data_IF_947801461598
#
_entry.id   IF_947801461598
#
_cell.length_a   1.000
_cell.length_b   1.000
_cell.length_c   1.000
_cell.angle_alpha   90.00
_cell.angle_beta   90.00
_cell.angle_gamma   90.00
#
_symmetry.space_group_name_H-M   'P 1'
#
loop_
_entity.id
_entity.type
_entity.pdbx_description
1 polymer ?
#
# COMPACT_ATOMS: atom_id res chain seq x y z
N UNK A 1 -12.70 -38.25 35.62
CA UNK A 1 -13.70 -37.32 35.18
C UNK A 1 -12.57 -36.12 34.87
N UNK A 2 -13.17 -35.22 33.69
CA UNK A 2 -12.16 -34.53 33.02
C UNK A 2 -12.82 -33.12 33.67
N UNK A 3 -11.15 -32.30 33.76
CA UNK A 3 -11.16 -30.96 34.14
C UNK A 3 -12.01 -29.38 33.62
N UNK A 4 -11.97 -28.58 34.19
CA UNK A 4 -11.39 -27.34 33.30
C UNK A 4 -9.78 -26.97 33.82
N UNK A 5 -9.23 -26.37 32.51
CA UNK A 5 -8.24 -25.69 32.98
C UNK A 5 -8.44 -23.91 33.16
N UNK A 6 -7.10 -23.16 33.36
CA UNK A 6 -7.82 -21.36 32.73
C UNK A 6 -7.63 -21.53 31.91
N UNK A 7 -8.42 -20.40 31.37
CA UNK A 7 -9.10 -19.44 30.50
C UNK A 7 -7.89 -18.36 29.53
N UNK A 8 -7.77 -18.76 28.47
CA UNK A 8 -6.19 -17.75 27.95
C UNK A 8 -7.04 -16.29 27.74
N UNK A 9 -6.51 -15.76 28.40
CA UNK A 9 -6.71 -14.21 27.61
C UNK A 9 -5.92 -14.13 26.44
N UNK A 10 -6.48 -13.37 25.37
CA UNK A 10 -6.49 -13.07 24.33
C UNK A 10 -5.81 -11.88 24.19
N UNK A 11 -4.72 -11.46 24.59
CA UNK A 11 -4.20 -9.99 24.53
C UNK A 11 -4.25 -9.44 22.55
N UNK A 12 -4.88 -8.88 21.85
CA UNK A 12 -4.98 -8.88 20.70
C UNK A 12 -3.80 -7.75 20.59
N UNK A 13 -2.48 -8.28 20.76
CA UNK A 13 -1.26 -7.50 21.13
C UNK A 13 -1.11 -6.74 19.12
N UNK A 14 -1.12 -5.14 19.42
CA UNK A 14 -1.24 -4.37 18.34
C UNK A 14 0.76 -5.23 18.16
N UNK A 15 0.90 -5.32 16.66
CA UNK A 15 2.03 -5.62 16.74
C UNK A 15 2.35 -4.13 16.11
N UNK A 16 3.54 -3.80 16.83
CA UNK A 16 4.23 -2.19 16.16
C UNK A 16 5.48 -3.07 16.35
N UNK A 17 5.75 -3.51 14.62
CA UNK A 17 7.09 -3.26 14.16
C UNK A 17 8.21 -2.04 14.01
N UNK A 18 8.76 -1.78 14.82
CA UNK A 18 9.51 -0.69 14.48
C UNK A 18 10.69 -1.01 13.66
N UNK A 19 10.05 -0.54 12.85
CA UNK A 19 11.69 -0.54 11.48
C UNK A 19 11.99 0.92 10.95
N UNK A 20 12.88 0.53 10.46
CA UNK A 20 14.18 1.81 10.44
C UNK A 20 13.83 2.99 10.30
N UNK A 21 14.25 4.16 11.18
CA UNK A 21 14.14 5.68 11.14
C UNK A 21 14.61 6.19 10.17
N UNK A 22 14.24 6.04 9.46
CA UNK A 22 14.22 7.26 7.97
C UNK A 22 13.13 6.63 6.94
N UNK A 23 12.16 7.89 6.63
CA UNK A 23 11.46 7.62 5.60
C UNK A 23 11.63 7.39 3.67
N UNK A 24 11.76 5.98 3.61
CA UNK A 24 12.76 5.65 2.62
C UNK A 24 11.21 6.28 1.61
N UNK A 25 12.31 7.24 0.35
CA UNK A 25 10.99 7.59 -0.82
C UNK A 25 11.91 8.59 -1.88
N UNK A 26 11.56 8.78 -2.87
CA UNK A 26 12.23 8.88 -4.32
C UNK A 26 10.44 9.24 -4.97
N UNK A 27 10.44 9.88 -6.32
CA UNK A 27 9.37 9.94 -6.72
C UNK A 27 9.09 8.90 -7.85
N UNK A 28 7.51 8.77 -7.80
CA UNK A 28 6.94 7.88 -9.09
C UNK A 28 7.03 8.85 -9.96
N UNK A 29 7.53 8.41 -11.27
CA UNK A 29 7.58 8.68 -12.60
C UNK A 29 6.73 8.13 -13.36
N UNK A 30 5.46 9.12 -13.99
CA UNK A 30 4.49 8.68 -15.17
C UNK A 30 5.14 9.51 -15.98
N UNK A 31 6.00 9.26 -17.81
CA UNK A 31 6.37 9.74 -18.82
C UNK A 31 5.25 11.11 -19.03
N UNK A 32 3.79 10.74 -19.10
CA UNK A 32 2.83 12.13 -19.44
C UNK A 32 2.24 13.23 -17.92
N UNK A 33 2.60 13.10 -17.14
CA UNK A 33 2.48 12.92 -15.33
C UNK A 33 3.61 13.72 -14.77
N UNK A 34 4.59 13.06 -14.98
CA UNK A 34 6.28 13.62 -14.48
C UNK A 34 5.71 13.08 -12.78
N UNK A 35 6.92 13.87 -12.23
CA UNK A 35 7.45 13.02 -10.57
C UNK A 35 6.29 13.62 -9.73
N UNK A 36 5.78 12.47 -9.14
CA UNK A 36 5.37 12.27 -7.89
C UNK A 36 5.59 11.60 -6.38
N UNK A 37 6.35 12.87 -5.52
CA UNK A 37 6.54 12.50 -4.67
C UNK A 37 6.36 11.53 -3.70
N UNK A 38 7.08 10.54 -3.35
CA UNK A 38 6.45 9.16 -2.58
C UNK A 38 7.52 9.30 -0.85
N UNK A 39 6.72 8.66 0.37
CA UNK A 39 6.74 8.04 1.53
C UNK A 39 6.07 6.94 1.35
N UNK A 40 7.30 5.76 1.97
CA UNK A 40 7.21 4.58 2.33
C UNK A 40 6.69 4.81 4.28
N UNK A 41 5.70 4.11 4.64
CA UNK A 41 5.07 4.66 5.69
C UNK A 41 5.19 2.96 6.63
N UNK A 42 5.46 2.03 5.96
CA UNK A 42 5.32 0.61 6.51
C UNK A 42 5.93 -0.41 5.32
N UNK A 43 7.05 -1.12 5.58
CA UNK A 43 6.91 -2.32 5.04
C UNK A 43 7.28 -3.84 5.93
N UNK A 44 6.16 -4.08 5.50
CA UNK A 44 6.83 -5.90 6.28
C UNK A 44 6.20 -6.98 5.09
N UNK A 45 7.66 -7.37 5.26
CA UNK A 45 8.00 -8.35 4.02
C UNK A 45 7.76 -9.76 4.27
N UNK A 46 7.11 -10.28 3.16
CA UNK A 46 6.43 -10.13 1.87
C UNK A 46 5.22 -9.61 1.88
N UNK A 47 4.43 -9.29 2.89
CA UNK A 47 2.77 -9.31 3.34
C UNK A 47 2.51 -7.70 2.69
N UNK A 48 2.98 -7.01 3.39
CA UNK A 48 2.75 -5.48 3.70
C UNK A 48 3.14 -4.48 3.08
N UNK A 49 3.26 -3.70 2.13
CA UNK A 49 3.50 -2.35 2.03
C UNK A 49 2.37 -1.24 1.46
N UNK A 50 3.27 0.13 2.80
CA UNK A 50 1.99 0.93 2.47
C UNK A 50 2.68 2.74 1.99
N UNK A 51 2.53 3.50 1.31
CA UNK A 51 3.39 4.67 0.84
C UNK A 51 2.08 5.72 1.17
N UNK A 52 2.85 7.35 1.16
CA UNK A 52 2.16 8.00 0.66
C UNK A 52 2.37 8.92 -0.48
N UNK A 53 2.05 9.36 -1.18
CA UNK A 53 2.08 10.20 -2.52
C UNK A 53 1.65 11.52 -2.50
N UNK A 54 2.28 12.59 -2.52
CA UNK A 54 1.60 13.92 -3.34
C UNK A 54 0.56 13.94 -4.78
N UNK A 55 0.04 14.67 -4.51
CA UNK A 55 -1.39 14.98 -5.58
C UNK A 55 -0.81 16.05 -6.75
N UNK A 56 0.44 16.79 -6.57
CA UNK A 56 0.59 17.87 -7.41
C UNK A 56 2.26 18.13 -8.02
N UNK A 57 2.64 18.14 -9.35
CA UNK A 57 3.69 18.14 -9.36
C UNK A 57 4.14 19.77 -9.32
N UNK A 58 4.74 19.70 -8.24
CA UNK A 58 5.15 21.30 -7.30
C UNK A 58 6.13 21.12 -6.46
N UNK A 59 6.71 21.61 -6.09
CA UNK A 59 6.66 21.94 -4.43
C UNK A 59 5.92 23.04 -3.71
N UNK A 60 5.05 21.92 -3.31
CA UNK A 60 4.18 21.73 -2.58
C UNK A 60 4.16 20.75 -0.77
N UNK A 61 3.26 21.26 0.21
CA UNK A 61 3.67 20.45 1.07
C UNK A 61 4.25 18.81 0.97
N UNK A 62 4.86 19.18 1.88
CA UNK A 62 5.99 17.80 2.22
C UNK A 62 4.85 16.48 2.50
N UNK A 63 4.98 15.41 1.54
CA UNK A 63 4.33 14.31 1.48
C UNK A 63 4.12 13.37 2.71
N UNK A 64 5.04 14.02 3.95
CA UNK A 64 4.88 13.95 4.92
C UNK A 64 3.28 14.31 5.32
N UNK A 65 2.79 14.99 4.72
CA UNK A 65 1.36 16.25 4.72
C UNK A 65 0.04 15.38 3.86
N UNK A 66 0.86 14.55 2.95
CA UNK A 66 -0.14 14.08 2.29
C UNK A 66 -1.39 12.79 2.56
N UNK A 67 -2.81 13.77 2.79
CA UNK A 67 -3.65 12.59 3.29
C UNK A 67 -3.61 11.37 2.67
N UNK A 68 -3.51 11.19 1.16
CA UNK A 68 -3.38 9.93 0.54
C UNK A 68 -2.68 8.85 1.10
N UNK A 69 -2.93 7.62 1.60
CA UNK A 69 -2.16 6.47 1.90
C UNK A 69 -3.00 5.39 1.21
N UNK A 70 -2.02 4.75 0.29
CA UNK A 70 -2.29 3.60 -0.50
C UNK A 70 -1.57 1.97 0.49
N UNK A 71 -1.80 0.98 -0.05
CA UNK A 71 -2.08 -0.23 1.19
C UNK A 71 -2.13 -1.04 0.54
N UNK A 72 -0.83 -2.21 0.28
CA UNK A 72 -0.85 -3.10 -0.43
C UNK A 72 -0.83 -4.31 0.55
N UNK A 73 -1.77 -5.52 0.62
CA UNK A 73 -1.80 -6.46 1.07
C UNK A 73 -1.48 -7.66 0.23
N UNK A 74 -0.67 -8.86 0.71
CA UNK A 74 -0.25 -9.57 -0.42
C UNK A 74 -0.34 -11.18 0.48
N UNK A 75 -1.36 -11.91 -0.17
CA UNK A 75 -1.66 -12.96 0.57
C UNK A 75 -1.14 -14.38 -0.51
N UNK A 76 -0.87 -15.55 -0.31
CA UNK A 76 -1.25 -16.17 -0.77
C UNK A 76 -2.43 -17.15 -1.37
N UNK A 77 -2.14 -17.70 -2.56
CA UNK A 77 -3.69 -18.76 -2.99
C UNK A 77 -3.26 -20.00 -3.07
N UNK A 78 -4.54 -20.97 -2.70
CA UNK A 78 -4.35 -22.56 -2.23
C UNK A 78 -3.44 -22.75 -3.68
N UNK A 79 -3.58 -22.12 -5.09
CA UNK A 79 -3.43 -22.13 -6.50
C UNK A 79 -1.57 -21.86 -6.45
N UNK A 80 -1.24 -21.37 -5.66
CA UNK A 80 0.34 -21.02 -5.80
C UNK A 80 0.44 -19.89 -5.95
N UNK A 81 -0.63 -19.20 -6.76
CA UNK A 81 -0.73 -17.70 -6.52
C UNK A 81 -0.64 -16.31 -5.46
N UNK A 82 -0.61 -15.18 -5.62
CA UNK A 82 -0.71 -14.16 -4.55
C UNK A 82 -1.79 -13.66 -5.18
N UNK A 83 -3.37 -13.29 -3.76
CA UNK A 83 -4.06 -12.08 -3.75
C UNK A 83 -3.42 -10.96 -3.34
N UNK A 84 -3.54 -9.90 -4.34
CA UNK A 84 -3.13 -8.42 -3.84
C UNK A 84 -4.20 -7.72 -3.51
N UNK A 85 -4.41 -7.64 -1.95
CA UNK A 85 -5.67 -6.34 -1.84
C UNK A 85 -5.21 -5.16 -1.48
N UNK A 86 -5.47 -4.02 -2.78
CA UNK A 86 -5.24 -2.93 -2.63
C UNK A 86 -6.10 -1.91 -2.15
N UNK A 87 -5.53 -1.08 -1.16
CA UNK A 87 -6.27 0.13 -0.53
C UNK A 87 -5.98 1.40 -0.84
N UNK A 88 -6.35 2.08 -1.80
CA UNK A 88 -6.61 4.10 -1.22
C UNK A 88 -7.16 4.87 -0.64
N UNK A 89 -6.58 5.52 0.63
CA UNK A 89 -7.50 6.23 1.31
C UNK A 89 -7.01 7.26 1.61
N UNK A 90 -7.99 8.39 2.27
CA UNK A 90 -7.54 9.80 2.69
C UNK A 90 -7.80 11.01 1.58
N UNK A 91 -8.73 10.61 0.41
CA UNK A 91 -8.88 11.44 -0.52
C UNK A 91 -9.76 12.63 -0.30
N UNK A 92 -9.21 13.96 -0.56
CA UNK A 92 -10.16 15.27 -0.60
C UNK A 92 -11.09 15.82 -1.18
N UNK A 93 -10.69 15.05 -2.20
CA UNK A 93 -12.10 15.05 -3.15
C UNK A 93 -12.15 14.01 -3.94
N UNK A 94 -13.52 13.98 -4.56
CA UNK A 94 -14.39 12.44 -4.92
C UNK A 94 -13.44 12.91 -6.74
N UNK A 95 -13.03 13.31 -7.19
CA UNK A 95 -12.70 13.53 -8.69
C UNK A 95 -10.68 12.40 -8.97
N UNK A 96 -10.70 12.94 -7.56
CA UNK A 96 -8.87 12.00 -7.23
C UNK A 96 -9.40 10.87 -6.72
N UNK A 97 -10.55 10.79 -6.22
CA UNK A 97 -10.76 8.72 -6.01
C UNK A 97 -10.73 8.08 -7.25
N UNK A 98 -12.00 9.16 -7.98
CA UNK A 98 -12.38 8.47 -9.90
C UNK A 98 -11.08 8.55 -10.37
N UNK A 99 -10.14 9.14 -10.69
CA UNK A 99 -9.24 9.10 -11.62
C UNK A 99 -8.15 8.01 -10.99
N UNK A 100 -7.72 7.69 -9.47
CA UNK A 100 -7.01 7.18 -9.20
C UNK A 100 -7.69 5.43 -9.49
N UNK A 101 -9.17 5.66 -9.51
CA UNK A 101 -9.65 3.74 -9.31
C UNK A 101 -9.68 3.98 -10.84
N UNK A 102 -9.51 4.20 -12.02
CA UNK A 102 -9.31 4.32 -13.25
C UNK A 102 -7.42 4.15 -13.36
N UNK A 103 -7.31 4.80 -12.90
CA UNK A 103 -5.59 4.58 -13.18
C UNK A 103 -4.95 3.15 -12.32
N UNK A 104 -5.84 2.80 -10.98
CA UNK A 104 -5.10 1.49 -10.84
C UNK A 104 -5.59 0.61 -11.72
N UNK A 105 -6.89 0.34 -12.09
CA UNK A 105 -7.75 -0.58 -13.37
C UNK A 105 -6.43 -0.97 -14.19
N UNK A 106 -5.65 0.14 -14.99
CA UNK A 106 -4.96 0.07 -15.68
C UNK A 106 -3.20 -0.29 -15.20
N UNK A 107 -2.68 0.06 -14.14
CA UNK A 107 -1.81 -0.46 -13.43
C UNK A 107 -1.65 -1.55 -13.24
N UNK A 108 -2.39 -2.17 -12.23
CA UNK A 108 -2.76 -3.69 -12.00
C UNK A 108 -2.99 -4.71 -13.61
N UNK A 109 -3.47 -3.89 -14.27
CA UNK A 109 -3.82 -4.77 -15.57
C UNK A 109 -2.28 -5.00 -16.17
N UNK A 110 -1.49 -3.70 -16.50
CA UNK A 110 0.14 -4.00 -16.73
C UNK A 110 1.10 -4.82 -15.93
N UNK A 111 0.42 -4.97 -14.41
CA UNK A 111 1.35 -5.72 -13.71
C UNK A 111 1.12 -7.28 -13.62
N UNK A 112 -0.28 -7.58 -14.03
CA UNK A 112 -0.58 -8.47 -14.52
C UNK A 112 0.06 -9.45 -15.48
N UNK A 113 -0.08 -8.58 -16.62
CA UNK A 113 0.60 -8.72 -18.17
C UNK A 113 2.10 -8.73 -18.00
N UNK A 114 2.70 -8.19 -17.09
CA UNK A 114 4.23 -8.36 -16.65
C UNK A 114 4.47 -9.74 -16.30
N UNK A 115 3.73 -9.78 -15.11
CA UNK A 115 3.98 -11.42 -14.70
C UNK A 115 3.65 -12.73 -15.10
N UNK A 116 2.48 -12.26 -15.83
CA UNK A 116 2.21 -13.58 -16.93
C UNK A 116 3.44 -13.70 -18.06
N UNK A 117 4.19 -12.52 -18.14
CA UNK A 117 5.04 -12.86 -19.30
C UNK A 117 5.02 -12.48 -20.48
N UNK A 118 3.96 -11.21 -20.60
CA UNK A 118 3.78 -10.20 -21.97
C UNK A 118 5.02 -8.88 -22.07
N UNK A 119 5.92 -9.37 -22.52
CA UNK A 119 7.03 -8.33 -23.44
C UNK A 119 6.56 -7.24 -23.87
#
# INVERSE_FOLDING_TARGET
>A
MRKPAPSPTTSSGRSTCAGPSSAAGGPFHWEDHGDFPIRVEAVEEPRYLAWRWGLEIQPGPDVRESPTLVEWLLEPTDDGGTLLRLRESGFVFESHRTENDAGWAEELGKLVFLIEGGQ
#
